data_IF_064281538471
#
_entry.id   IF_064281538471
#
_cell.length_a   1.000
_cell.length_b   1.000
_cell.length_c   1.000
_cell.angle_alpha   90.00
_cell.angle_beta   90.00
_cell.angle_gamma   90.00
#
_symmetry.space_group_name_H-M   'P 1'
#
loop_
_entity.id
_entity.type
_entity.pdbx_description
1 polymer ?
#
# COMPACT_ATOMS: atom_id res chain seq x y z
N UNK A 1 7.21 -4.96 9.18
CA UNK A 1 7.01 -5.03 9.96
C UNK A 1 7.69 -3.38 10.41
N UNK A 2 7.22 -2.58 10.05
CA UNK A 2 8.07 -1.12 10.12
C UNK A 2 8.16 -0.36 11.68
N UNK A 3 8.86 0.56 12.27
CA UNK A 3 9.22 1.11 13.25
C UNK A 3 8.34 2.68 13.04
N UNK A 4 7.71 2.87 13.94
CA UNK A 4 6.83 4.25 13.83
C UNK A 4 7.59 4.95 14.05
N UNK A 5 8.13 6.81 14.08
CA UNK A 5 8.64 7.53 14.75
C UNK A 5 8.11 7.61 16.13
N UNK A 6 8.59 8.29 17.13
CA UNK A 6 8.16 8.92 18.32
C UNK A 6 6.91 9.49 18.73
N UNK A 7 6.45 9.72 17.45
CA UNK A 7 5.02 10.75 17.49
C UNK A 7 3.95 9.71 18.38
N UNK A 8 3.08 10.04 19.11
CA UNK A 8 1.68 9.34 19.25
C UNK A 8 1.06 9.34 17.99
N UNK A 9 -0.08 8.26 18.08
CA UNK A 9 -0.60 7.34 19.39
C UNK A 9 0.52 6.01 19.26
N UNK A 10 1.15 5.90 18.59
CA UNK A 10 1.81 4.45 18.44
C UNK A 10 3.08 4.27 18.09
N UNK A 11 3.98 5.61 18.40
CA UNK A 11 5.29 5.49 18.55
C UNK A 11 6.58 4.73 19.10
N UNK A 12 7.20 4.24 18.34
CA UNK A 12 8.81 2.87 18.91
C UNK A 12 7.71 1.72 18.71
N UNK A 13 6.26 1.25 18.20
CA UNK A 13 5.77 0.25 17.94
C UNK A 13 6.12 -0.26 16.83
N UNK A 14 6.22 -1.72 16.65
CA UNK A 14 6.34 -2.04 15.46
C UNK A 14 5.00 -2.36 14.61
N UNK A 15 4.58 -1.38 13.22
CA UNK A 15 3.42 -1.94 12.99
C UNK A 15 3.71 -2.54 11.44
N UNK A 16 2.23 -2.51 10.65
CA UNK A 16 2.23 -2.81 9.27
C UNK A 16 2.41 -1.63 8.90
N UNK A 17 3.16 -1.40 7.85
CA UNK A 17 2.74 -0.14 6.95
C UNK A 17 0.81 -0.17 6.20
N UNK A 18 0.77 0.92 6.15
CA UNK A 18 -0.80 1.47 6.10
C UNK A 18 -1.64 2.69 6.65
N UNK A 19 -2.39 3.11 6.05
CA UNK A 19 -3.07 4.27 6.01
C UNK A 19 -4.47 3.95 6.19
N UNK A 20 -4.91 5.37 5.82
CA UNK A 20 -6.59 5.44 5.28
C UNK A 20 -6.93 5.71 4.13
N UNK A 21 -8.17 5.62 3.37
CA UNK A 21 -8.50 5.70 1.92
C UNK A 21 -8.59 7.18 1.87
N UNK A 22 -7.55 7.23 1.03
CA UNK A 22 -7.89 8.90 0.55
C UNK A 22 -8.56 9.07 -0.63
N UNK A 23 -9.66 10.30 -0.61
CA UNK A 23 -10.65 10.47 -2.34
C UNK A 23 -10.07 10.04 -2.98
N UNK A 24 -8.72 10.24 -3.38
CA UNK A 24 -7.89 10.08 -4.63
C UNK A 24 -7.84 8.16 -5.09
N UNK A 25 -8.34 7.64 -3.64
CA UNK A 25 -8.50 6.42 -3.86
C UNK A 25 -9.42 5.63 -4.94
N UNK A 26 -10.60 6.35 -4.47
CA UNK A 26 -12.34 6.37 -4.27
C UNK A 26 -12.45 6.61 -6.05
N UNK A 27 -11.52 7.60 -6.43
CA UNK A 27 -11.93 7.42 -8.00
C UNK A 27 -12.25 6.35 -8.93
N UNK A 28 -13.61 6.53 -9.58
CA UNK A 28 -14.01 5.43 -10.91
C UNK A 28 -12.47 5.31 -11.66
N UNK A 29 -11.77 5.77 -11.99
CA UNK A 29 -10.66 5.77 -12.89
C UNK A 29 -10.30 4.67 -12.55
N UNK A 30 -9.99 4.21 -11.38
CA UNK A 30 -8.96 3.26 -10.98
C UNK A 30 -9.38 1.64 -11.38
N UNK A 31 -10.72 1.47 -11.90
CA UNK A 31 -10.96 0.81 -12.97
C UNK A 31 -10.18 0.15 -14.11
N UNK A 32 -9.63 0.75 -14.49
CA UNK A 32 -8.95 0.93 -15.73
C UNK A 32 -7.46 0.76 -15.71
N UNK A 33 -7.07 1.11 -14.37
CA UNK A 33 -5.69 1.44 -13.84
C UNK A 33 -4.99 -0.26 -12.82
N UNK A 34 -6.50 -0.84 -12.35
CA UNK A 34 -6.30 -2.14 -11.75
C UNK A 34 -6.33 -3.82 -12.46
N UNK A 35 -5.80 -4.79 -12.31
CA UNK A 35 -6.26 -6.04 -12.86
C UNK A 35 -6.71 -7.00 -11.72
N UNK A 36 -7.68 -7.65 -12.26
CA UNK A 36 -8.15 -8.95 -11.33
C UNK A 36 -9.84 -8.29 -10.79
N UNK A 37 -9.55 -7.10 -10.17
CA UNK A 37 -11.03 -6.76 -9.37
C UNK A 37 -12.11 -5.56 -10.27
N UNK A 38 -12.91 -5.49 -10.04
CA UNK A 38 -13.71 -4.56 -10.25
C UNK A 38 -13.76 -3.94 -8.83
N UNK A 39 -15.21 -3.26 -8.63
CA UNK A 39 -15.39 -2.37 -7.20
C UNK A 39 -16.67 -3.72 -6.76
N UNK A 40 -17.30 -3.85 -7.79
CA UNK A 40 -18.29 -4.90 -6.49
C UNK A 40 -17.70 -6.07 -6.33
N UNK A 41 -16.84 -6.94 -6.78
CA UNK A 41 -16.11 -8.15 -6.73
C UNK A 41 -15.43 -7.77 -5.43
N UNK A 42 -14.52 -6.68 -4.97
CA UNK A 42 -13.68 -6.04 -4.22
C UNK A 42 -14.55 -6.05 -2.69
N UNK A 43 -15.93 -5.25 -3.39
CA UNK A 43 -16.82 -5.30 -2.31
C UNK A 43 -17.63 -6.45 -1.78
N UNK A 44 -17.75 -7.37 -2.54
CA UNK A 44 -18.44 -8.66 -2.11
C UNK A 44 -17.23 -9.17 -1.19
N UNK A 45 -15.92 -9.59 -1.60
CA UNK A 45 -14.98 -9.68 -0.88
C UNK A 45 -14.12 -9.43 0.71
N UNK A 46 -14.84 -7.79 0.79
CA UNK A 46 -14.80 -7.48 1.76
C UNK A 46 -15.62 -7.58 2.46
N UNK A 47 -16.83 -7.62 1.93
CA UNK A 47 -18.33 -7.40 2.89
C UNK A 47 -18.64 -6.38 3.20
N UNK A 48 -18.59 -5.29 2.12
CA UNK A 48 -18.51 -3.36 2.71
C UNK A 48 -19.65 -3.43 1.31
N UNK A 49 -20.77 -2.58 0.79
CA UNK A 49 -21.60 -2.21 0.37
C UNK A 49 -21.02 -1.62 -0.97
N UNK A 50 -20.33 -0.93 -0.97
CA UNK A 50 -19.55 -0.04 -2.09
C UNK A 50 -18.05 0.62 -1.85
N UNK A 51 -17.43 0.55 -3.11
CA UNK A 51 -16.46 1.23 -2.68
C UNK A 51 -14.97 0.02 -2.21
N UNK A 52 -15.30 -0.66 -2.39
CA UNK A 52 -14.44 -1.86 -1.97
C UNK A 52 -12.66 -2.16 -2.79
N UNK A 53 -13.27 -1.55 -4.09
CA UNK A 53 -11.60 -1.81 -4.69
C UNK A 53 -10.80 -0.64 -4.20
N UNK A 54 -11.24 0.73 -3.51
CA UNK A 54 -10.33 1.53 -2.75
C UNK A 54 -9.56 1.12 -1.94
N UNK A 55 -9.71 0.10 -1.18
CA UNK A 55 -8.55 -0.77 0.06
C UNK A 55 -7.91 -1.18 -0.55
N UNK A 56 -7.56 -2.14 -1.84
CA UNK A 56 -6.61 -2.45 -2.58
C UNK A 56 -5.62 -1.06 -3.29
N UNK A 57 -6.07 -0.01 -3.50
CA UNK A 57 -5.81 1.11 -4.19
C UNK A 57 -5.02 1.82 -2.84
N UNK A 58 -5.01 1.72 -1.71
CA UNK A 58 -4.85 2.08 -0.63
C UNK A 58 -3.81 1.62 0.03
N UNK A 59 -4.00 -0.08 0.10
CA UNK A 59 -2.95 -0.37 0.64
C UNK A 59 -1.84 -0.48 -1.20
N UNK A 60 -1.90 -0.63 -1.86
CA UNK A 60 -0.50 -0.37 -2.51
C UNK A 60 -0.15 1.54 -2.63
N UNK A 61 -0.63 2.15 -2.57
CA UNK A 61 0.16 3.38 -2.35
C UNK A 61 0.45 3.50 -1.24
N UNK A 62 -0.23 3.01 0.27
CA UNK A 62 0.48 3.16 1.59
C UNK A 62 1.76 2.09 1.14
N UNK A 63 1.67 1.36 0.60
CA UNK A 63 3.17 0.29 0.58
C UNK A 63 4.26 1.02 -0.13
N UNK A 64 3.53 2.17 -1.33
CA UNK A 64 4.38 2.58 -2.47
C UNK A 64 5.01 3.74 -0.98
N UNK A 65 4.47 4.49 -0.49
CA UNK A 65 4.84 5.98 0.00
C UNK A 65 5.22 5.62 1.70
N UNK A 66 5.13 5.04 2.22
CA UNK A 66 5.94 4.14 3.44
C UNK A 66 6.78 3.06 2.88
N UNK A 67 7.26 2.35 2.55
CA UNK A 67 7.94 1.35 2.18
C UNK A 67 8.98 1.17 0.87
N UNK A 68 8.50 2.19 -0.18
CA UNK A 68 8.83 1.91 -1.42
C UNK A 68 8.45 0.96 -1.95
N UNK A 69 7.73 -0.33 -1.89
CA UNK A 69 6.95 -1.60 -2.57
C UNK A 69 5.62 -0.68 -3.66
N UNK A 70 5.89 -1.07 -4.67
CA UNK A 70 5.07 -0.81 -5.86
C UNK A 70 4.35 -1.86 -6.29
N UNK A 71 3.08 -2.62 -6.05
CA UNK A 71 2.41 -3.28 -6.36
C UNK A 71 1.82 -3.29 -8.13
N UNK A 72 2.33 -2.95 -8.64
CA UNK A 72 2.03 -2.58 -9.98
C UNK A 72 3.31 -3.47 -11.01
N UNK A 73 2.86 -3.06 -12.35
CA UNK A 73 3.37 -3.46 -13.68
C UNK A 73 3.24 -2.62 -14.36
N UNK A 74 4.09 -2.41 -15.90
CA UNK A 74 3.66 -1.82 -16.92
C UNK A 74 2.60 -2.36 -17.70
N UNK A 75 1.28 -1.37 -18.20
CA UNK A 75 0.57 -2.12 -19.19
C UNK A 75 0.65 -2.71 -20.34
N UNK A 76 2.24 -2.74 -20.37
CA UNK A 76 3.40 -3.36 -21.54
C UNK A 76 3.27 -4.98 -21.06
N UNK A 77 2.84 -5.17 -19.72
CA UNK A 77 3.99 -6.69 -18.99
C UNK A 77 5.03 -6.49 -18.68
N UNK A 78 5.50 -5.32 -18.74
CA UNK A 78 7.44 -5.41 -18.31
C UNK A 78 7.11 -4.89 -16.75
N UNK A 79 8.00 -5.88 -16.20
CA UNK A 79 8.14 -5.68 -14.57
C UNK A 79 8.68 -4.25 -14.58
N UNK A 80 8.52 -3.86 -12.92
CA UNK A 80 9.42 -2.45 -12.66
C UNK A 80 10.91 -3.25 -12.30
N UNK A 81 11.60 -2.19 -12.54
CA UNK A 81 13.21 -2.22 -11.83
C UNK A 81 13.33 -1.47 -10.78
N UNK A 82 12.88 -1.33 -9.22
CA UNK A 82 12.91 -0.22 -8.33
C UNK A 82 14.49 -0.55 -8.00
N UNK A 83 15.34 -1.26 -8.45
CA UNK A 83 16.51 -1.11 -7.81
C UNK A 83 17.77 -1.04 -8.45
N UNK A 84 17.19 -0.92 -10.22
CA UNK A 84 17.59 -0.81 -11.10
C UNK A 84 17.48 0.96 -11.88
N UNK A 85 17.18 0.45 -13.48
CA UNK A 85 16.77 1.46 -14.15
C UNK A 85 15.59 2.20 -13.47
N UNK A 86 14.24 1.99 -12.67
CA UNK A 86 13.72 2.64 -12.54
C UNK A 86 13.73 3.56 -11.51
N UNK A 87 14.93 3.17 -10.68
CA UNK A 87 14.70 3.58 -9.39
C UNK A 87 14.67 4.89 -9.01
N UNK A 88 15.77 5.83 -9.81
CA UNK A 88 15.83 7.06 -9.29
C UNK A 88 14.52 8.22 -10.04
N UNK A 89 13.60 7.43 -10.79
CA UNK A 89 12.40 8.28 -11.33
C UNK A 89 11.15 7.93 -10.47
N UNK A 90 10.80 6.71 -9.73
CA UNK A 90 9.81 6.20 -8.62
C UNK A 90 10.53 6.62 -7.66
N UNK A 91 11.47 7.10 -6.85
CA UNK A 91 12.19 7.26 -5.79
C UNK A 91 11.53 9.24 -5.38
N UNK A 92 11.86 9.43 -6.99
CA UNK A 92 10.96 11.32 -7.05
C UNK A 92 9.41 11.06 -7.05
N UNK A 93 9.11 10.07 -7.85
CA UNK A 93 7.79 9.87 -7.43
C UNK A 93 6.96 9.63 -5.93
N UNK A 94 8.07 8.52 -5.63
CA UNK A 94 6.94 8.96 -4.05
C UNK A 94 7.77 9.82 -3.32
N UNK A 95 8.72 11.17 -3.34
CA UNK A 95 8.48 12.35 -2.32
C UNK A 95 7.59 12.93 -3.29
N UNK A 96 7.06 12.71 -4.18
CA UNK A 96 6.09 13.81 -4.98
C UNK A 96 4.98 13.64 -4.52
N UNK A 97 4.60 12.45 -4.43
CA UNK A 97 3.40 11.49 -3.60
C UNK A 97 3.01 12.04 -2.42
N UNK A 98 4.04 11.86 -1.15
CA UNK A 98 4.24 11.75 0.10
C UNK A 98 4.34 13.70 0.52
N UNK A 99 4.81 14.25 -0.62
CA UNK A 99 4.57 15.88 -0.19
C UNK A 99 2.94 16.15 -0.88
N UNK A 100 1.66 15.47 -1.68
CA UNK A 100 1.15 15.48 -2.48
C UNK A 100 1.30 16.86 -3.37
N UNK A 101 2.24 16.40 -3.99
CA UNK A 101 2.67 17.20 -5.51
C UNK A 101 2.07 16.70 -6.29
N UNK A 102 1.93 15.42 -6.24
CA UNK A 102 1.34 14.57 -7.53
C UNK A 102 0.29 13.49 -6.95
N UNK A 103 -0.76 13.25 -7.57
CA UNK A 103 -1.79 12.07 -7.25
C UNK A 103 -0.62 10.54 -7.27
N UNK A 104 -0.99 9.93 -6.76
CA UNK A 104 -1.04 8.06 -7.21
C UNK A 104 -1.74 7.93 -8.46
N UNK A 105 -2.57 8.23 -8.59
CA UNK A 105 -3.56 8.20 -9.98
C UNK A 105 -2.64 8.80 -11.00
N UNK A 106 -2.60 9.91 -11.18
CA UNK A 106 -1.11 10.74 -12.10
C UNK A 106 0.42 10.06 -12.39
N UNK A 107 0.62 8.79 -11.67
CA UNK A 107 1.73 8.39 -11.25
C UNK A 107 1.76 7.28 -12.39
N UNK A 108 0.25 6.45 -12.38
CA UNK A 108 -0.32 5.21 -13.22
C UNK A 108 -0.43 5.70 -14.19
N UNK A 109 -0.86 6.60 -14.30
CA UNK A 109 -1.18 7.33 -15.89
C UNK A 109 0.14 7.32 -16.64
N UNK A 110 0.95 8.20 -16.07
CA UNK A 110 2.39 9.07 -16.38
C UNK A 110 3.03 7.44 -16.99
N UNK A 111 3.50 6.81 -16.21
CA UNK A 111 4.07 5.38 -16.19
C UNK A 111 3.34 3.91 -16.84
N UNK A 112 1.97 4.36 -17.57
CA UNK A 112 0.90 3.42 -17.95
C UNK A 112 1.60 2.12 -17.06
N UNK A 113 0.98 2.40 -15.66
CA UNK A 113 0.67 1.36 -15.01
C UNK A 113 -0.93 0.47 -14.74
N UNK A 114 -0.63 -0.54 -14.62
CA UNK A 114 -1.81 -1.29 -13.87
C UNK A 114 -1.14 -2.39 -12.46
N UNK A 115 -2.06 -1.52 -11.09
CA UNK A 115 -1.79 -2.40 -10.39
C UNK A 115 -2.55 -3.85 -10.25
N UNK A 116 -1.39 -4.36 -9.67
CA UNK A 116 -1.28 -5.91 -9.69
C UNK A 116 -2.47 -6.53 -8.32
N UNK A 117 -3.98 -5.56 -7.93
CA UNK A 117 -4.61 -6.00 -7.47
C UNK A 117 -4.87 -7.48 -6.99
N UNK A 118 -4.90 -8.57 -7.85
CA UNK A 118 -5.29 -9.50 -8.16
C UNK A 118 -4.15 -10.49 -7.36
N UNK A 119 -3.15 -10.52 -7.43
CA UNK A 119 -1.90 -10.54 -6.09
C UNK A 119 -1.83 -10.29 -4.67
N UNK A 120 -3.00 -9.37 -4.30
CA UNK A 120 -2.99 -9.03 -2.97
C UNK A 120 -4.41 -9.63 -2.38
N UNK A 121 -3.74 -10.83 -1.50
CA UNK A 121 -5.09 -11.90 -1.04
C UNK A 121 -5.97 -10.75 0.94
N UNK A 122 -7.14 -10.56 1.47
CA UNK A 122 -7.63 -9.92 2.19
C UNK A 122 -6.77 -11.02 3.11
N UNK A 123 -6.29 -10.65 4.46
CA UNK A 123 -5.72 -11.53 5.89
C UNK A 123 -6.56 -11.77 6.48
N UNK A 124 -7.23 -10.18 7.50
CA UNK A 124 -7.90 -10.40 8.63
C UNK A 124 -8.36 -8.86 8.49
N UNK A 125 -9.40 -8.84 9.04
CA UNK A 125 -10.70 -7.48 9.66
C UNK A 125 -10.34 -7.18 10.96
N UNK A 126 -10.17 -6.09 11.66
CA UNK A 126 -9.72 -5.92 12.96
C UNK A 126 -10.58 -4.61 13.00
N UNK A 127 -11.69 -4.58 14.00
CA UNK A 127 -12.14 -2.94 14.81
C UNK A 127 -12.32 -3.12 16.12
N UNK A 128 -11.46 -1.84 16.38
CA UNK A 128 -11.37 -1.43 18.03
C UNK A 128 -12.61 -1.65 18.68
N UNK A 129 -12.58 -2.25 19.96
CA UNK A 129 -13.36 -2.30 20.71
C UNK A 129 -14.41 -1.10 21.28
N UNK A 130 -15.66 -0.96 21.33
CA UNK A 130 -16.14 0.02 21.41
C UNK A 130 -16.10 0.97 22.63
N UNK A 131 -15.62 0.37 23.84
CA UNK A 131 -15.08 0.73 24.91
C UNK A 131 -14.06 2.42 24.78
N UNK A 132 -12.76 2.27 23.39
CA UNK A 132 -11.46 2.37 23.05
C UNK A 132 -12.17 3.96 22.94
N UNK A 133 -11.32 5.18 22.93
CA UNK A 133 -11.80 6.50 22.78
C UNK A 133 -11.22 6.65 21.45
N UNK A 134 -10.13 5.85 20.74
CA UNK A 134 -9.74 5.99 19.40
C UNK A 134 -10.09 4.86 18.69
N UNK A 135 -11.35 4.24 17.44
CA UNK A 135 -11.15 3.22 17.45
C UNK A 135 -10.49 3.41 15.69
N UNK A 136 -10.26 2.06 15.44
CA UNK A 136 -10.01 1.79 13.67
C UNK A 136 -10.81 0.44 13.10
N UNK A 137 -10.83 0.72 12.20
CA UNK A 137 -11.89 -0.08 11.16
C UNK A 137 -10.20 -0.66 10.25
N UNK A 138 -9.56 -1.86 10.63
CA UNK A 138 -8.29 -2.21 10.02
C UNK A 138 -8.70 -3.76 9.29
N UNK A 139 -8.07 -3.37 8.04
CA UNK A 139 -7.82 -4.44 6.82
C UNK A 139 -6.61 -4.65 6.52
N UNK A 140 -6.33 -5.93 6.75
CA UNK A 140 -4.99 -6.51 6.71
C UNK A 140 -4.78 -7.54 5.47
N UNK A 141 -3.72 -7.04 4.34
CA UNK A 141 -3.66 -7.82 3.03
C UNK A 141 -2.34 -8.49 2.72
N UNK A 142 -2.16 -9.59 2.51
CA UNK A 142 -0.80 -10.03 2.07
C UNK A 142 -1.09 -10.05 0.42
N UNK A 143 0.38 -10.20 0.52
CA UNK A 143 1.35 -10.05 -1.04
C UNK A 143 2.39 -10.40 -1.22
N UNK A 144 2.51 -10.94 -1.96
CA UNK A 144 4.19 -11.30 -2.50
C UNK A 144 5.15 -9.98 -2.87
N UNK A 145 6.38 -9.96 -1.80
CA UNK A 145 7.13 -8.82 -2.42
C UNK A 145 7.73 -9.26 -3.86
N UNK A 146 7.79 -8.33 -4.77
CA UNK A 146 7.77 -8.19 -5.93
C UNK A 146 9.83 -8.63 -6.42
N UNK A 147 10.13 -9.13 -7.46
CA UNK A 147 11.41 -9.18 -7.87
C UNK A 147 11.84 -7.90 -7.87
N UNK A 148 13.29 -7.57 -8.12
CA UNK A 148 13.92 -6.32 -8.41
C UNK A 148 13.09 -4.82 -7.40
N UNK A 149 12.56 -5.30 -6.30
CA UNK A 149 12.28 -4.28 -4.92
C UNK A 149 13.10 -4.70 -3.59
N UNK A 150 13.38 -3.48 -3.34
CA UNK A 150 13.35 -3.61 -1.61
C UNK A 150 12.38 -2.59 -0.72
N UNK A 151 12.74 -3.16 0.62
CA UNK A 151 11.95 -2.03 1.58
C UNK A 151 12.97 -1.00 2.18
N UNK A 152 12.33 -0.17 1.78
CA UNK A 152 12.88 1.33 2.40
C UNK A 152 11.95 1.98 2.92
N UNK A 153 12.34 2.59 4.06
CA UNK A 153 11.66 3.23 4.77
C UNK A 153 11.50 4.70 4.53
N UNK A 154 10.57 5.44 4.75
CA UNK A 154 10.46 6.79 4.18
C UNK A 154 11.84 7.54 5.16
N UNK A 155 12.11 7.22 5.99
CA UNK A 155 12.99 8.19 7.22
C UNK A 155 11.92 8.74 8.09
N UNK A 156 10.77 9.47 7.22
CA UNK A 156 9.96 10.46 8.36
C UNK A 156 9.12 9.98 9.11
N UNK A 157 8.10 9.31 8.88
CA UNK A 157 7.03 8.43 9.71
C UNK A 157 7.58 6.83 10.38
N UNK A 158 8.07 6.63 9.46
CA UNK A 158 8.97 5.31 9.65
C UNK A 158 10.62 5.16 9.86
N UNK A 159 11.02 4.65 11.28
CA UNK A 159 12.79 4.96 11.34
C UNK A 159 13.41 3.20 10.98
N UNK A 160 12.56 2.23 10.74
CA UNK A 160 13.44 0.95 10.75
C UNK A 160 12.51 0.10 9.64
N UNK A 161 13.07 -0.75 9.22
CA UNK A 161 12.38 -1.60 8.92
C UNK A 161 12.58 -3.47 9.19
N UNK A 162 11.78 -4.27 9.49
CA UNK A 162 12.33 -5.70 10.07
C UNK A 162 11.38 -6.54 9.12
N UNK A 163 12.21 -7.32 8.40
CA UNK A 163 11.95 -8.41 7.44
C UNK A 163 11.76 -9.46 8.44
N UNK A 164 10.59 -10.36 8.93
CA UNK A 164 10.63 -11.22 9.39
C UNK A 164 10.21 -12.23 9.08
N UNK A 165 10.81 -13.72 9.42
CA UNK A 165 10.46 -15.27 9.06
C UNK A 165 9.53 -15.59 9.97
N UNK A 166 8.05 -15.98 9.45
CA UNK A 166 7.14 -16.14 10.44
C UNK A 166 7.23 -17.67 10.98
N UNK A 167 8.57 -18.49 10.32
CA UNK A 167 8.56 -19.65 10.67
C UNK A 167 9.82 -19.48 11.51
N UNK A 168 10.69 -18.89 12.01
CA UNK A 168 11.64 -18.69 12.93
C UNK A 168 10.70 -17.72 14.49
N UNK A 169 10.60 -18.12 15.52
CA UNK A 169 10.35 -17.74 16.72
C UNK A 169 11.42 -16.69 17.22
N UNK A 170 11.23 -15.25 16.64
CA UNK A 170 12.37 -14.30 16.84
C UNK A 170 11.39 -13.17 17.15
N UNK A 171 10.60 -13.25 18.71
CA UNK A 171 10.54 -12.05 19.44
C UNK A 171 11.14 -11.96 20.76
#
# INVERSE_FOLDING_TARGET
MVIRSKKPPFGNLFVFPGGKIDEDDLQKEWKSYCDGYNDSIASEILGVNESGLSYWIACIRESFEEVGILLAKRKSGEKLDLEGRDKNKFDKYRKDLINHEISFLEICKREELILTAKNIAPLSHWITPDFEIKRFDTRFFIAYLPENQIVQHDGMELTHSLLINPNKNQL
#
